data_IF_258291266943
#
_entry.id   IF_258291266943
#
_cell.length_a   1.000
_cell.length_b   1.000
_cell.length_c   1.000
_cell.angle_alpha   90.00
_cell.angle_beta   90.00
_cell.angle_gamma   90.00
#
_symmetry.space_group_name_H-M   'P 1'
#
loop_
_entity.id
_entity.type
_entity.pdbx_description
1 polymer ?
#
# COMPACT_ATOMS: atom_id res chain seq x y z
N UNK A 1 -4.92 8.76 4.22
CA UNK A 1 -6.13 7.95 4.35
C UNK A 1 -5.70 6.38 5.37
N UNK A 2 -7.03 5.62 6.04
CA UNK A 2 -7.09 5.12 6.23
C UNK A 2 -6.34 3.42 6.00
N UNK A 3 -5.74 2.98 6.20
CA UNK A 3 -4.50 1.59 5.65
C UNK A 3 -6.01 0.46 5.94
N UNK A 4 -6.70 0.06 6.38
CA UNK A 4 -7.69 -0.84 6.71
C UNK A 4 -8.81 -0.09 5.38
N UNK A 5 -9.16 1.12 4.83
CA UNK A 5 -10.29 1.68 3.77
C UNK A 5 -8.95 1.57 2.64
N UNK A 6 -8.26 2.00 2.67
CA UNK A 6 -7.09 1.58 1.34
C UNK A 6 -6.87 0.68 0.57
N UNK A 7 -6.42 -0.46 1.64
CA UNK A 7 -6.31 -1.72 1.05
C UNK A 7 -7.67 -2.55 0.97
N UNK A 8 -8.63 -2.36 1.59
CA UNK A 8 -10.08 -2.84 0.87
C UNK A 8 -10.44 -2.32 -0.60
N UNK A 9 -10.18 -1.04 -0.93
CA UNK A 9 -10.57 -0.36 -2.08
C UNK A 9 -9.43 -0.63 -3.38
N UNK A 10 -8.03 -0.73 -3.17
CA UNK A 10 -7.16 -1.74 -4.01
C UNK A 10 -7.28 -2.71 -4.04
N UNK A 11 -7.85 -3.68 -2.94
CA UNK A 11 -7.83 -4.97 -3.54
C UNK A 11 -9.37 -5.08 -4.38
N UNK A 12 -10.32 -4.26 -3.85
CA UNK A 12 -11.70 -4.38 -5.19
C UNK A 12 -11.06 -3.95 -6.92
N UNK A 13 -10.24 -2.88 -6.60
CA UNK A 13 -9.56 -2.57 -8.04
C UNK A 13 -8.79 -4.26 -8.29
N UNK A 14 -8.26 -4.42 -7.80
CA UNK A 14 -6.82 -5.83 -8.27
C UNK A 14 -7.31 -6.70 -8.37
N UNK A 15 -9.07 -7.26 -7.65
CA UNK A 15 -9.55 -8.21 -7.86
C UNK A 15 -10.58 -8.68 -8.72
N UNK A 16 -11.44 -7.53 -8.83
CA UNK A 16 -12.31 -7.39 -9.53
C UNK A 16 -12.57 -6.70 -11.43
N UNK A 17 -11.20 -5.54 -11.66
CA UNK A 17 -10.97 -4.76 -12.21
C UNK A 17 -9.45 -4.96 -13.04
N UNK A 18 -8.99 -6.11 -12.70
CA UNK A 18 -7.79 -6.35 -13.08
C UNK A 18 -6.56 -5.93 -14.25
N UNK A 19 -7.04 -5.82 -15.36
CA UNK A 19 -7.43 -5.37 -16.35
C UNK A 19 -7.31 -4.13 -16.87
N UNK A 20 -8.08 -2.92 -16.10
CA UNK A 20 -7.94 -1.94 -15.80
C UNK A 20 -7.19 -1.32 -15.54
N UNK A 21 -6.65 -1.79 -14.09
CA UNK A 21 -5.94 -1.46 -12.86
C UNK A 21 -4.49 -1.55 -13.67
N UNK A 22 -4.07 -2.71 -14.31
CA UNK A 22 -2.90 -3.20 -15.08
C UNK A 22 -2.42 -2.39 -16.23
N UNK A 23 -3.43 -1.83 -17.00
CA UNK A 23 -3.31 -0.61 -17.65
C UNK A 23 -3.35 0.34 -17.42
N UNK A 24 -3.73 1.08 -16.47
CA UNK A 24 -2.97 2.25 -15.37
C UNK A 24 -2.00 2.55 -14.83
N UNK A 25 -1.93 1.20 -14.45
CA UNK A 25 -0.09 1.03 -14.12
C UNK A 25 1.15 0.78 -15.16
N UNK A 26 0.62 0.71 -16.57
CA UNK A 26 1.55 0.41 -17.76
C UNK A 26 1.69 -1.15 -17.39
N UNK A 27 1.12 -1.92 -17.13
CA UNK A 27 1.42 -3.55 -16.80
C UNK A 27 0.60 -4.34 -17.59
N UNK A 28 1.15 -5.57 -18.47
CA UNK A 28 0.59 -6.55 -18.84
C UNK A 28 -0.74 -7.18 -18.62
N UNK A 29 -2.10 -7.03 -19.34
CA UNK A 29 -3.11 -7.60 -19.42
C UNK A 29 -2.99 -8.56 -18.73
N UNK A 30 -3.83 -9.32 -17.96
CA UNK A 30 -4.24 -10.67 -17.89
C UNK A 30 -3.25 -11.54 -16.86
N UNK A 31 -2.30 -10.84 -16.18
CA UNK A 31 -1.39 -11.55 -15.34
C UNK A 31 -2.09 -11.95 -14.41
N UNK A 32 -1.48 -13.15 -13.61
CA UNK A 32 -2.02 -13.34 -12.48
C UNK A 32 -1.61 -13.12 -11.14
N UNK A 33 -0.40 -12.18 -11.36
CA UNK A 33 0.07 -11.29 -10.26
C UNK A 33 -0.83 -10.21 -9.32
N UNK A 34 -2.04 -9.79 -10.92
CA UNK A 34 -2.68 -9.08 -10.27
C UNK A 34 -4.00 -9.53 -9.09
N UNK A 35 -4.21 -10.62 -9.05
CA UNK A 35 -4.59 -11.12 -7.63
C UNK A 35 -3.99 -11.45 -6.62
N UNK A 36 -2.40 -11.70 -6.73
CA UNK A 36 -1.67 -11.90 -5.70
C UNK A 36 -1.49 -10.47 -5.47
N UNK A 37 -1.68 -9.68 -5.90
CA UNK A 37 -1.51 -8.00 -5.26
C UNK A 37 -2.96 -7.92 -4.72
N UNK A 38 -4.07 -8.06 -5.40
CA UNK A 38 -5.29 -8.02 -4.78
C UNK A 38 -5.70 -8.62 -3.14
N UNK A 39 -5.07 -10.27 -3.18
CA UNK A 39 -4.74 -10.66 -1.86
C UNK A 39 -3.95 -10.02 -0.56
N UNK A 40 -2.91 -9.19 -1.28
CA UNK A 40 -2.16 -8.45 -0.58
C UNK A 40 -2.68 -7.39 0.21
N UNK A 41 -3.23 -6.45 -0.82
CA UNK A 41 -4.00 -5.71 -0.38
C UNK A 41 -5.76 -5.40 0.76
N UNK A 42 -5.85 -6.98 -0.07
CA UNK A 42 -6.76 -7.56 1.18
C UNK A 42 -6.51 -7.91 2.68
N UNK A 43 -5.27 -8.15 2.75
CA UNK A 43 -4.49 -9.13 4.02
C UNK A 43 -4.45 -7.37 4.67
N UNK A 44 -3.46 -6.45 4.15
CA UNK A 44 -3.78 -5.18 4.62
C UNK A 44 -5.22 -4.31 5.25
N UNK A 45 -6.31 -4.92 4.29
CA UNK A 45 -6.87 -4.36 4.05
C UNK A 45 -7.91 -4.46 5.81
N UNK A 46 -8.00 -5.86 5.89
CA UNK A 46 -8.60 -6.90 6.90
C UNK A 46 -7.98 -6.26 8.43
N UNK A 47 -6.73 -6.30 8.60
CA UNK A 47 -5.50 -6.06 9.69
C UNK A 47 -6.14 -4.46 10.18
N UNK A 48 -6.07 -3.90 9.21
CA UNK A 48 -6.22 -2.40 9.34
C UNK A 48 -7.93 -2.06 9.97
N UNK A 49 -8.59 -2.74 9.19
CA UNK A 49 -10.23 -2.78 9.83
C UNK A 49 -9.76 -3.55 11.19
N UNK A 50 -9.22 -4.08 11.99
CA UNK A 50 -8.81 -5.24 12.85
C UNK A 50 -8.62 -4.34 14.01
N UNK A 51 -7.82 -3.64 13.61
CA UNK A 51 -7.35 -2.53 14.52
C UNK A 51 -8.11 -1.32 15.31
N UNK A 52 -9.90 -1.55 14.62
CA UNK A 52 -10.77 -0.54 15.34
C UNK A 52 -11.18 -1.82 16.91
N UNK A 53 -10.67 -2.80 16.79
CA UNK A 53 -11.40 -3.53 17.74
C UNK A 53 -10.36 -3.95 18.47
N UNK A 54 -9.46 -4.37 18.29
CA UNK A 54 -7.95 -4.77 18.78
C UNK A 54 -7.19 -4.03 19.08
N UNK A 55 -7.17 -3.29 20.11
CA UNK A 55 -6.27 -2.47 21.00
C UNK A 55 -4.52 -3.35 20.96
N UNK A 56 -4.50 -2.16 22.04
CA UNK A 56 -2.93 -2.28 22.25
C UNK A 56 -1.54 -2.50 21.26
N UNK A 57 -0.99 -2.76 20.93
CA UNK A 57 0.12 -3.11 19.91
C UNK A 57 0.03 -3.23 18.75
N UNK A 58 -1.16 -4.14 18.17
CA UNK A 58 -1.45 -4.75 17.24
C UNK A 58 -1.03 -4.15 15.95
N UNK A 59 -1.69 -2.75 15.69
CA UNK A 59 -2.32 -1.48 14.89
C UNK A 59 -0.06 -1.52 14.64
N UNK A 60 0.49 -1.01 15.26
CA UNK A 60 2.23 -1.31 15.08
C UNK A 60 3.05 -2.15 14.01
N UNK A 61 2.35 -3.53 14.14
CA UNK A 61 2.62 -4.71 13.58
C UNK A 61 1.84 -4.62 11.82
N UNK A 62 0.77 -3.97 11.68
CA UNK A 62 0.23 -3.60 10.63
C UNK A 62 0.73 -2.52 9.95
N UNK A 63 1.23 -1.15 10.47
CA UNK A 63 1.67 -0.22 10.43
C UNK A 63 3.01 -0.48 9.34
N UNK A 64 3.92 -1.69 10.01
CA UNK A 64 5.15 -1.62 9.77
C UNK A 64 5.48 -2.64 8.57
N UNK A 65 4.40 -3.68 8.58
CA UNK A 65 4.04 -4.48 7.20
C UNK A 65 3.34 -3.74 6.43
N UNK A 66 2.29 -2.54 6.30
CA UNK A 66 2.20 -2.18 5.05
C UNK A 66 3.22 -0.69 4.80
N UNK A 67 3.98 -0.49 5.50
CA UNK A 67 5.75 0.09 5.01
C UNK A 67 6.32 -0.67 4.45
N UNK A 68 6.04 -1.69 4.84
CA UNK A 68 7.35 -2.63 3.22
C UNK A 68 7.02 -2.88 2.45
N UNK A 69 5.82 -3.02 2.33
CA UNK A 69 4.70 -3.16 1.92
C UNK A 69 4.77 -2.19 -0.02
N UNK A 70 4.24 -0.97 0.68
CA UNK A 70 4.26 0.07 -0.05
C UNK A 70 5.16 0.64 -0.13
N UNK A 71 6.63 0.40 0.39
CA UNK A 71 8.03 0.97 -0.02
C UNK A 71 8.82 0.12 -1.00
N UNK A 72 8.39 -1.29 -0.75
CA UNK A 72 8.61 -2.56 -1.85
C UNK A 72 7.98 -2.21 -2.93
N UNK A 73 6.72 -1.59 -2.99
CA UNK A 73 6.04 -0.76 -4.58
C UNK A 73 6.70 -0.23 -4.89
N UNK A 74 6.72 0.71 -4.65
CA UNK A 74 7.62 2.08 -4.90
C UNK A 74 8.91 1.94 -5.12
N UNK A 75 9.54 0.83 -4.79
CA UNK A 75 11.00 0.16 -5.52
C UNK A 75 10.78 -0.30 -6.98
N UNK A 76 9.68 -1.36 -7.17
CA UNK A 76 9.28 -1.74 -8.34
C UNK A 76 9.13 -0.64 -9.39
N UNK A 77 8.17 0.70 -8.84
CA UNK A 77 7.74 1.71 -9.51
C UNK A 77 8.71 2.39 -10.10
N UNK A 78 10.00 2.33 -9.04
CA UNK A 78 10.90 3.20 -9.50
C UNK A 78 11.72 2.34 -10.97
N UNK A 79 12.01 1.29 -10.57
CA UNK A 79 12.70 0.52 -11.61
C UNK A 79 11.90 0.62 -12.82
N UNK A 80 10.73 0.46 -12.88
CA UNK A 80 9.80 0.54 -14.23
C UNK A 80 9.95 1.87 -14.68
N UNK A 81 10.54 3.00 -14.05
CA UNK A 81 10.12 4.57 -14.69
C UNK A 81 11.36 4.69 -14.87
N UNK A 82 12.64 3.92 -14.37
CA UNK A 82 13.98 3.81 -15.21
C UNK A 82 14.05 3.20 -16.64
N UNK A 83 13.06 2.55 -16.86
CA UNK A 83 12.70 1.62 -18.11
C UNK A 83 12.11 2.74 -19.27
N UNK A 84 11.28 3.17 -18.84
CA UNK A 84 10.69 4.58 -19.30
C UNK A 84 9.39 4.43 -19.31
N UNK A 85 9.04 4.13 -18.40
CA UNK A 85 7.23 3.40 -17.75
C UNK A 85 7.01 4.92 -17.53
N UNK A 86 5.94 5.73 -17.97
CA UNK A 86 5.35 6.78 -17.38
C UNK A 86 3.90 6.82 -16.98
N UNK A 87 3.26 5.69 -16.94
CA UNK A 87 2.14 4.86 -16.60
C UNK A 87 1.50 5.90 -15.48
N UNK A 88 -0.08 6.87 -15.45
CA UNK A 88 -0.21 7.47 -14.54
C UNK A 88 -0.31 7.02 -13.43
N UNK A 89 -0.16 5.76 -12.89
CA UNK A 89 -0.81 5.43 -11.78
C UNK A 89 0.39 4.29 -11.25
N UNK A 90 1.58 4.43 -11.96
CA UNK A 90 2.97 3.69 -12.23
C UNK A 90 3.69 5.12 -11.51
N UNK A 91 3.55 5.81 -11.76
CA UNK A 91 3.99 7.04 -11.53
C UNK A 91 3.72 8.61 -11.21
N UNK A 92 4.14 9.68 -10.84
CA UNK A 92 3.53 10.81 -9.96
C UNK A 92 2.68 10.59 -8.78
N UNK A 93 1.56 11.27 -8.66
CA UNK A 93 1.26 11.15 -7.21
C UNK A 93 1.01 10.17 -6.58
N UNK A 94 0.73 8.64 -7.00
CA UNK A 94 0.55 7.54 -6.34
C UNK A 94 1.70 6.97 -5.72
N UNK A 95 2.65 6.77 -7.11
CA UNK A 95 4.11 6.68 -6.17
C UNK A 95 4.22 7.59 -5.31
N UNK A 96 4.71 8.82 -5.78
CA UNK A 96 5.39 9.80 -4.48
C UNK A 96 4.34 10.26 -3.16
N UNK A 97 3.37 9.95 -3.44
CA UNK A 97 2.44 10.37 -2.04
C UNK A 97 2.03 9.55 -1.25
N UNK A 98 1.33 8.19 -2.37
CA UNK A 98 0.83 7.34 -2.18
C UNK A 98 1.88 5.75 -1.63
N UNK A 99 3.05 5.65 -1.89
CA UNK A 99 4.11 4.74 -1.70
C UNK A 99 4.46 5.19 -0.81
N UNK A 100 4.87 6.25 -0.86
CA UNK A 100 6.24 6.89 -0.24
C UNK A 100 5.98 7.60 0.79
N UNK A 101 5.03 9.04 0.78
CA UNK A 101 5.08 10.27 1.57
C UNK A 101 3.99 9.21 3.00
N UNK A 102 2.91 9.01 2.10
CA UNK A 102 1.86 8.55 3.19
C UNK A 102 2.42 7.86 4.32
N UNK A 103 3.03 6.82 4.01
CA UNK A 103 3.81 5.06 4.40
C UNK A 103 4.92 6.15 5.68
N UNK A 104 5.35 7.01 5.01
CA UNK A 104 6.75 7.30 5.62
C UNK A 104 6.11 8.16 7.36
N UNK A 105 5.19 9.08 7.05
CA UNK A 105 4.47 10.08 7.91
C UNK A 105 3.67 9.13 8.66
N UNK A 106 3.10 7.90 8.16
CA UNK A 106 2.42 7.02 9.44
C UNK A 106 3.08 6.28 10.50
N UNK A 107 4.65 6.07 9.52
CA UNK A 107 5.95 5.26 10.16
C UNK A 107 6.24 6.29 11.45
N UNK A 108 6.29 7.24 11.19
CA UNK A 108 6.99 8.73 11.98
C UNK A 108 5.98 8.80 13.42
N UNK A 109 4.61 9.57 12.74
CA UNK A 109 3.72 9.18 13.75
C UNK A 109 3.63 8.33 14.77
N UNK A 110 3.70 6.81 13.84
CA UNK A 110 3.79 5.42 15.27
C UNK A 110 4.91 5.34 16.04
N UNK A 111 6.21 6.12 15.72
CA UNK A 111 7.17 5.81 16.65
C UNK A 111 7.15 7.00 17.72
N UNK A 112 7.26 8.17 17.10
CA UNK A 112 6.77 9.35 17.70
C UNK A 112 5.56 9.28 19.07
N UNK A 113 4.48 8.44 18.97
CA UNK A 113 3.55 7.96 19.90
C UNK A 113 4.23 6.91 20.82
N UNK A 114 4.45 5.99 20.40
CA UNK A 114 4.86 4.93 21.05
C UNK A 114 6.39 5.29 21.74
N UNK A 115 7.39 6.59 21.73
CA UNK A 115 8.19 6.86 22.01
C UNK A 115 7.95 7.65 23.22
N UNK A 116 7.00 8.74 23.04
CA UNK A 116 5.86 9.74 24.04
C UNK A 116 5.52 9.03 25.13
N UNK A 117 5.00 7.68 24.73
CA UNK A 117 4.06 7.09 25.67
C UNK A 117 5.16 6.38 27.03
N UNK A 118 6.66 6.38 26.79
CA UNK A 118 7.82 5.96 27.56
C UNK A 118 8.17 7.10 28.48
N UNK A 119 7.71 7.84 28.26
CA UNK A 119 7.97 9.36 29.67
C UNK A 119 6.69 9.60 30.77
#
# INVERSE_FOLDING_TARGET
>A
MNIGVAGLYAFMGHAFLPNQVAEQIGWPTGSPFQFEIAIANLSYGLLGFLCIFIRGKFWMAVVIGNCIFLWGAAYGHFVQMMKGDKSPYNTGIFLYAGDIVIPLLIFILMFYYYHSQKK
#
